data_IF_757072941036
#
_entry.id   IF_757072941036
#
_cell.length_a   1.000
_cell.length_b   1.000
_cell.length_c   1.000
_cell.angle_alpha   90.00
_cell.angle_beta   90.00
_cell.angle_gamma   90.00
#
_symmetry.space_group_name_H-M   'P 1'
#
loop_
_entity.id
_entity.type
_entity.pdbx_description
1 polymer ?
#
# COMPACT_ATOMS: atom_id res chain seq x y z
N UNK A 1 21.28 10.96 3.02
CA UNK A 1 20.21 10.30 2.32
C UNK A 1 19.34 11.22 1.74
N UNK A 2 19.52 10.82 0.51
CA UNK A 2 18.97 11.30 -0.69
C UNK A 2 17.05 11.20 -0.29
N UNK A 3 16.54 12.51 -0.02
CA UNK A 3 15.06 12.74 0.71
C UNK A 3 14.51 12.33 -0.63
N UNK A 4 14.05 11.45 -0.58
CA UNK A 4 13.00 10.55 -1.36
C UNK A 4 11.36 11.28 -1.50
N UNK A 5 11.18 11.51 -2.73
CA UNK A 5 9.69 13.01 -2.84
C UNK A 5 8.67 11.61 -2.83
N UNK A 6 7.70 12.48 -1.96
CA UNK A 6 6.37 11.94 -2.27
C UNK A 6 6.35 12.12 -3.70
N UNK A 7 6.28 10.75 -4.73
CA UNK A 7 6.00 11.12 -5.94
C UNK A 7 4.43 11.07 -6.19
N UNK A 8 3.87 11.54 -7.66
CA UNK A 8 2.40 11.92 -7.79
C UNK A 8 1.46 10.71 -7.34
N UNK A 9 1.75 8.88 -7.13
CA UNK A 9 1.55 8.42 -6.29
C UNK A 9 2.42 8.13 -5.67
N UNK A 10 1.84 8.43 -4.07
CA UNK A 10 2.51 6.92 -3.18
C UNK A 10 1.96 5.80 -2.80
N UNK A 11 2.20 4.71 -3.13
CA UNK A 11 1.80 3.47 -2.84
C UNK A 11 1.67 3.08 -1.38
N UNK A 12 0.54 2.81 -0.67
CA UNK A 12 0.61 2.28 0.84
C UNK A 12 1.31 0.70 1.04
N UNK A 13 2.69 0.82 2.36
CA UNK A 13 3.26 -0.25 2.37
C UNK A 13 2.46 -1.80 2.24
N UNK A 14 2.47 -2.58 1.89
CA UNK A 14 1.76 -4.07 1.61
C UNK A 14 1.99 -4.53 3.09
N UNK A 15 3.26 -4.41 3.49
CA UNK A 15 3.82 -5.18 4.71
C UNK A 15 2.95 -4.32 6.12
N UNK A 16 2.90 -3.28 5.58
CA UNK A 16 2.46 -2.08 7.33
C UNK A 16 0.90 -3.10 6.65
N UNK A 17 0.40 -2.57 5.82
CA UNK A 17 -1.05 -2.46 5.52
C UNK A 17 -2.17 -3.80 6.09
N UNK A 18 -1.05 -4.97 5.98
CA UNK A 18 -1.28 -6.27 6.24
C UNK A 18 -1.03 -6.33 7.84
N UNK A 19 -0.89 -5.32 8.72
CA UNK A 19 -1.03 -5.27 10.10
C UNK A 19 -1.65 -3.94 10.56
N UNK A 20 -3.00 -3.59 9.29
CA UNK A 20 -3.49 -2.35 9.83
C UNK A 20 -3.00 -1.21 9.77
N UNK A 21 -1.97 -0.84 9.06
CA UNK A 21 -0.90 -0.06 9.63
C UNK A 21 -1.15 0.59 8.34
N UNK A 22 -1.49 1.82 8.23
CA UNK A 22 -1.54 2.92 6.62
C UNK A 22 0.23 3.14 6.92
N UNK A 23 0.57 3.23 5.85
CA UNK A 23 1.84 4.02 5.61
C UNK A 23 2.34 4.22 4.37
N UNK A 24 2.53 5.45 3.38
CA UNK A 24 2.83 6.03 2.76
C UNK A 24 4.51 5.40 2.28
N UNK A 25 4.60 4.93 1.16
CA UNK A 25 5.89 4.35 0.55
C UNK A 25 7.16 5.71 0.18
N UNK A 26 7.79 5.81 0.24
CA UNK A 26 8.80 6.65 -0.45
C UNK A 26 9.32 5.98 -2.07
N UNK A 27 9.72 6.70 -2.85
CA UNK A 27 10.49 6.49 -4.17
C UNK A 27 11.93 7.06 -4.04
N UNK A 28 12.81 5.41 -4.32
CA UNK A 28 14.15 5.90 -5.03
C UNK A 28 14.12 5.94 -6.27
N UNK A 29 14.40 6.82 -7.09
CA UNK A 29 14.77 7.22 -8.13
C UNK A 29 15.94 6.21 -8.77
N UNK A 30 17.01 6.34 -8.19
CA UNK A 30 18.32 5.89 -8.77
C UNK A 30 18.04 4.31 -8.74
N UNK A 31 17.47 3.77 -7.92
CA UNK A 31 17.42 2.35 -7.69
C UNK A 31 15.94 1.89 -8.19
N UNK A 32 14.98 2.96 -8.04
CA UNK A 32 13.96 1.90 -9.22
C UNK A 32 12.74 1.69 -8.10
N UNK A 33 12.99 1.88 -6.68
CA UNK A 33 12.27 0.98 -6.06
C UNK A 33 11.24 1.83 -4.78
N UNK A 34 10.26 1.18 -4.42
CA UNK A 34 9.68 1.64 -3.09
C UNK A 34 10.30 1.02 -2.05
N UNK A 35 10.12 2.08 -1.28
CA UNK A 35 10.98 1.23 0.66
C UNK A 35 9.73 2.29 1.33
N UNK A 36 9.76 1.21 2.20
CA UNK A 36 8.78 1.50 3.77
C UNK A 36 10.10 2.53 4.96
N UNK A 37 10.06 3.15 5.10
CA UNK A 37 10.58 3.75 6.51
C UNK A 37 9.83 2.94 7.95
N UNK A 38 8.88 2.18 7.67
CA UNK A 38 8.21 2.20 8.98
C UNK A 38 9.23 0.53 9.48
N UNK A 39 8.82 -0.32 8.52
CA UNK A 39 8.98 -1.86 8.25
C UNK A 39 10.16 -2.34 7.76
N UNK A 40 11.23 -1.61 7.15
CA UNK A 40 12.26 -1.24 5.79
C UNK A 40 12.30 -2.17 4.62
N UNK A 41 10.36 -2.38 4.74
CA UNK A 41 10.12 -2.97 2.94
C UNK A 41 10.73 -2.06 1.92
N UNK A 42 11.32 -3.13 1.03
CA UNK A 42 11.69 -2.93 -0.36
C UNK A 42 11.10 -3.25 -1.83
N UNK A 43 10.51 -2.89 -2.45
CA UNK A 43 10.56 -3.83 -3.90
C UNK A 43 10.28 -3.12 -4.90
N UNK A 44 9.99 -3.51 -6.49
CA UNK A 44 9.79 -2.93 -7.37
C UNK A 44 8.14 -2.66 -7.25
N UNK A 45 8.40 -1.82 -8.14
CA UNK A 45 6.17 -1.01 -8.51
C UNK A 45 5.38 -2.88 -9.09
N UNK A 46 5.91 -3.72 -9.63
CA UNK A 46 4.91 -4.49 -9.55
C UNK A 46 4.94 -5.27 -8.48
N UNK A 47 5.92 -5.66 -7.52
CA UNK A 47 5.77 -6.56 -5.87
C UNK A 47 5.29 -5.85 -5.69
N UNK A 48 4.84 -4.55 -5.13
CA UNK A 48 4.11 -3.71 -4.37
C UNK A 48 2.79 -3.80 -4.45
N UNK A 49 2.37 -3.62 -6.41
CA UNK A 49 0.69 -3.69 -7.02
C UNK A 49 0.56 -5.05 -6.18
N UNK A 50 1.31 -6.37 -6.57
CA UNK A 50 1.08 -7.57 -6.58
C UNK A 50 0.76 -7.84 -5.25
N UNK A 51 1.53 -7.21 -3.92
CA UNK A 51 1.34 -7.57 -2.66
C UNK A 51 -0.30 -7.03 -2.18
N UNK A 52 -0.27 -5.93 -2.77
CA UNK A 52 -1.21 -4.58 -1.93
C UNK A 52 -2.44 -5.36 -2.66
N UNK A 53 -2.48 -6.11 -3.98
CA UNK A 53 -3.78 -7.29 -4.25
C UNK A 53 -4.40 -8.38 -3.37
N UNK A 54 -3.25 -9.02 -2.79
CA UNK A 54 -3.29 -9.66 -1.57
C UNK A 54 -3.89 -8.98 -0.62
N UNK A 55 -3.66 -8.04 -0.28
CA UNK A 55 -4.05 -7.38 0.99
C UNK A 55 -5.21 -7.13 1.16
N UNK A 56 -6.21 -7.13 -0.35
CA UNK A 56 -7.51 -6.62 -0.44
C UNK A 56 -8.39 -7.75 -0.47
N UNK A 57 -7.49 -8.83 -0.01
CA UNK A 57 -8.65 -10.20 0.48
C UNK A 57 -8.87 -10.41 1.50
N UNK A 58 -8.33 -9.25 2.52
CA UNK A 58 -8.80 -9.34 3.96
C UNK A 58 -10.09 -8.19 4.08
N UNK A 59 -10.21 -7.20 3.06
CA UNK A 59 -11.69 -6.65 2.94
C UNK A 59 -12.17 -6.32 1.49
N UNK A 60 -12.89 -8.04 1.36
CA UNK A 60 -13.80 -8.15 0.57
C UNK A 60 -14.78 -7.29 -0.01
N UNK A 61 -15.28 -6.81 0.86
CA UNK A 61 -16.35 -5.43 1.08
C UNK A 61 -15.89 -4.30 0.87
N UNK A 62 -14.65 -3.94 0.68
CA UNK A 62 -13.84 -2.73 0.37
C UNK A 62 -14.53 -1.47 -0.46
N UNK A 63 -15.27 -2.06 -1.48
CA UNK A 63 -15.99 -1.42 -2.54
C UNK A 63 -17.51 -1.14 -2.89
N UNK A 64 -17.52 -2.15 -1.38
CA UNK A 64 -19.09 -2.40 -1.18
C UNK A 64 -19.93 -1.33 -0.25
N UNK A 65 -20.82 -0.54 -0.57
CA UNK A 65 -21.67 0.34 0.23
C UNK A 65 -23.21 -0.77 0.72
N UNK A 66 -23.16 -1.03 1.99
CA UNK A 66 -23.77 -1.28 2.97
C UNK A 66 -25.14 -0.81 3.21
N UNK A 67 -26.47 -0.58 3.02
CA UNK A 67 -27.19 0.51 3.53
C UNK A 67 -28.21 -0.12 4.57
N UNK A 68 -29.00 0.73 5.09
CA UNK A 68 -30.01 -0.29 6.07
C UNK A 68 -30.69 -1.32 5.12
N UNK A 69 -30.79 -1.12 4.12
CA UNK A 69 -32.16 -2.06 3.38
C UNK A 69 -31.70 -3.28 2.83
N UNK A 70 -29.62 -3.47 3.25
CA UNK A 70 -29.44 -4.86 2.23
C UNK A 70 -29.49 -5.56 4.04
N UNK A 71 -30.47 -5.34 4.38
CA UNK A 71 -30.31 -6.61 6.02
C UNK A 71 -31.77 -6.38 6.44
N UNK A 72 -32.72 -5.73 5.71
CA UNK A 72 -34.34 -6.25 5.79
C UNK A 72 -34.95 -7.49 5.22
#
# INVERSE_FOLDING_TARGET
MAQAGKGKLNYRCPSCFMRDIDMDMFYDKDKKEYYCLRCQYRGSEEDVLKKNEMARFRYGAMYERYTKFDFD
#
